data_IF_489352929817
#
_entry.id   IF_489352929817
#
_cell.length_a   1.000
_cell.length_b   1.000
_cell.length_c   1.000
_cell.angle_alpha   90.00
_cell.angle_beta   90.00
_cell.angle_gamma   90.00
#
_symmetry.space_group_name_H-M   'P 1'
#
loop_
_entity.id
_entity.type
_entity.pdbx_description
1 polymer ?
#
# COMPACT_ATOMS: atom_id res chain seq x y z
N UNK A 1 26.71 -21.50 34.39
CA UNK A 1 27.59 -20.26 34.43
C UNK A 1 29.06 -20.95 34.18
N UNK A 2 29.69 -20.59 33.21
CA UNK A 2 30.74 -20.31 31.99
C UNK A 2 30.84 -19.98 30.70
N UNK A 3 30.94 -18.87 30.68
CA UNK A 3 32.05 -17.88 29.98
C UNK A 3 33.09 -18.34 29.51
N UNK A 4 33.20 -18.13 28.21
CA UNK A 4 34.03 -17.43 27.20
C UNK A 4 35.42 -18.81 26.94
N UNK A 5 35.45 -19.35 25.75
CA UNK A 5 36.55 -18.82 25.19
C UNK A 5 36.89 -18.72 23.50
N UNK A 6 37.62 -17.47 22.87
CA UNK A 6 37.63 -17.36 21.83
C UNK A 6 38.53 -17.89 20.85
N UNK A 7 38.97 -17.42 19.55
CA UNK A 7 39.18 -17.60 18.68
C UNK A 7 39.41 -19.05 17.80
N UNK A 8 38.78 -18.97 16.71
CA UNK A 8 39.06 -19.88 15.49
C UNK A 8 39.23 -18.76 13.65
N UNK A 9 40.54 -18.53 14.13
CA UNK A 9 41.04 -18.26 12.61
C UNK A 9 40.96 -17.49 11.48
N UNK A 10 41.38 -16.31 11.42
CA UNK A 10 41.47 -15.69 9.99
C UNK A 10 42.46 -16.71 9.26
N UNK A 11 41.73 -16.92 7.92
CA UNK A 11 42.37 -17.19 6.66
C UNK A 11 41.32 -16.67 5.12
N UNK A 12 41.64 -15.09 4.37
CA UNK A 12 41.42 -15.83 3.19
C UNK A 12 41.02 -16.18 2.16
N UNK A 13 39.95 -15.57 1.54
CA UNK A 13 39.82 -15.51 0.41
C UNK A 13 39.13 -13.79 -0.72
N UNK A 14 39.65 -13.90 -1.24
CA UNK A 14 39.79 -12.48 -1.89
C UNK A 14 38.39 -12.65 -2.98
N UNK A 15 37.43 -12.10 -2.73
CA UNK A 15 36.71 -12.02 -3.57
C UNK A 15 35.34 -10.62 -2.98
N UNK A 16 34.88 -9.66 -4.61
CA UNK A 16 34.97 -8.60 -4.36
C UNK A 16 33.46 -8.18 -3.67
N UNK A 17 33.66 -6.85 -2.95
CA UNK A 17 32.44 -6.48 -1.86
C UNK A 17 31.33 -7.10 -2.59
N UNK A 18 30.45 -8.38 -1.95
CA UNK A 18 29.34 -8.01 -2.10
C UNK A 18 28.70 -7.30 -0.98
N UNK A 19 28.26 -6.16 -1.77
CA UNK A 19 27.24 -5.79 -1.15
C UNK A 19 26.21 -6.79 -0.55
N UNK A 20 25.54 -6.59 0.28
CA UNK A 20 24.83 -7.53 1.39
C UNK A 20 23.39 -6.51 0.85
N UNK A 21 22.81 -6.62 -0.64
CA UNK A 21 21.94 -6.28 -0.72
C UNK A 21 20.88 -7.36 -0.07
N UNK A 22 20.24 -6.32 1.43
CA UNK A 22 19.25 -7.20 1.61
C UNK A 22 18.18 -7.77 0.97
N UNK A 23 17.76 -8.88 0.25
CA UNK A 23 16.49 -9.23 -0.38
C UNK A 23 15.39 -8.55 0.43
N UNK A 24 15.54 -6.71 0.27
CA UNK A 24 13.67 -5.82 0.45
C UNK A 24 12.85 -6.70 -0.46
N UNK A 25 11.92 -7.57 0.17
CA UNK A 25 11.50 -7.88 -0.63
C UNK A 25 10.26 -6.41 -1.38
N UNK A 26 10.90 -6.16 -3.12
CA UNK A 26 11.22 -5.22 -3.64
C UNK A 26 9.29 -4.89 -3.50
N UNK A 27 9.15 -3.62 -2.26
CA UNK A 27 7.27 -3.35 -2.64
C UNK A 27 7.40 -2.75 -3.34
N UNK A 28 6.22 -2.79 -4.62
CA UNK A 28 6.21 -2.39 -6.08
C UNK A 28 6.35 -0.78 -5.69
N UNK A 29 7.44 0.09 -6.88
CA UNK A 29 7.88 1.20 -6.76
C UNK A 29 6.95 1.88 -6.49
N UNK A 30 7.11 3.14 -5.15
CA UNK A 30 5.80 4.44 -5.02
C UNK A 30 6.10 5.16 -6.42
N UNK A 31 4.34 5.09 -6.90
CA UNK A 31 4.01 5.33 -7.32
C UNK A 31 4.03 7.17 -8.06
N UNK A 32 4.26 7.86 -8.74
CA UNK A 32 3.86 9.04 -9.14
C UNK A 32 2.61 10.00 -8.52
N UNK A 33 2.41 10.90 -8.30
CA UNK A 33 1.31 11.74 -8.20
C UNK A 33 0.07 11.73 -8.77
N UNK A 34 0.59 11.50 -10.31
CA UNK A 34 0.13 11.74 -11.55
C UNK A 34 -0.68 10.52 -12.01
N UNK A 35 0.17 9.20 -11.55
CA UNK A 35 -0.20 8.11 -11.70
C UNK A 35 -0.81 7.44 -10.81
N UNK A 36 -0.85 8.12 -9.49
CA UNK A 36 -1.92 8.00 -8.22
C UNK A 36 -3.02 8.60 -8.52
N UNK A 37 -3.56 9.48 -8.86
CA UNK A 37 -4.35 10.15 -9.53
C UNK A 37 -5.21 10.06 -10.40
N UNK A 38 -4.78 8.96 -11.40
CA UNK A 38 -4.91 8.61 -12.92
C UNK A 38 -5.50 7.23 -12.69
N UNK A 39 -4.87 6.68 -11.35
CA UNK A 39 -4.79 5.04 -11.31
C UNK A 39 -6.56 4.99 -10.63
N UNK A 40 -6.44 6.19 -9.47
CA UNK A 40 -8.12 5.76 -8.86
C UNK A 40 -8.95 6.33 -9.47
N UNK A 41 -9.11 7.51 -10.30
CA UNK A 41 -9.69 8.07 -11.00
C UNK A 41 -10.33 7.01 -12.12
N UNK A 42 -9.51 6.08 -12.66
CA UNK A 42 -10.31 5.48 -13.57
C UNK A 42 -11.48 4.40 -13.02
N UNK A 43 -10.93 4.38 -12.04
CA UNK A 43 -12.28 3.47 -11.11
C UNK A 43 -13.55 4.08 -11.23
N UNK A 44 -13.95 5.52 -11.47
CA UNK A 44 -14.64 5.93 -11.34
C UNK A 44 -15.54 6.05 -13.04
N UNK A 45 -14.80 5.30 -14.42
CA UNK A 45 -15.80 4.88 -15.32
C UNK A 45 -16.45 3.65 -15.39
N UNK A 46 -15.84 2.86 -14.49
CA UNK A 46 -16.59 1.77 -14.59
C UNK A 46 -17.73 1.17 -13.53
N UNK A 47 -18.81 0.82 -13.44
CA UNK A 47 -20.11 0.87 -12.21
C UNK A 47 -19.79 0.08 -11.65
N UNK A 48 -19.08 -0.84 -11.78
CA UNK A 48 -18.83 -2.26 -10.65
C UNK A 48 -17.80 -1.59 -9.67
N UNK A 49 -16.80 -0.79 -10.25
CA UNK A 49 -16.06 -0.43 -9.48
C UNK A 49 -16.25 0.26 -8.96
N UNK A 50 -16.52 1.56 -9.36
CA UNK A 50 -17.41 3.05 -8.39
C UNK A 50 -18.92 2.04 -7.34
N UNK A 51 -19.32 0.93 -7.73
CA UNK A 51 -19.99 0.15 -6.22
C UNK A 51 -18.87 -0.27 -5.56
N UNK A 52 -18.01 -0.93 -5.79
CA UNK A 52 -16.99 -1.68 -4.74
C UNK A 52 -16.15 -0.29 -3.90
N UNK A 53 -15.80 0.67 -4.57
CA UNK A 53 -15.52 1.50 -3.87
C UNK A 53 -16.35 2.29 -3.00
N UNK A 54 -17.48 2.47 -2.98
CA UNK A 54 -18.16 2.89 -2.16
C UNK A 54 -19.18 2.48 -0.96
N UNK A 55 -18.92 0.91 -1.33
CA UNK A 55 -19.03 -0.43 -0.43
C UNK A 55 -18.30 -0.44 0.90
N UNK A 56 -16.35 -0.74 0.27
CA UNK A 56 -15.08 0.16 0.50
C UNK A 56 -15.20 0.77 1.46
N UNK A 57 -15.27 1.91 1.13
CA UNK A 57 -15.29 3.78 1.58
C UNK A 57 -16.42 3.85 3.31
N UNK A 58 -17.68 2.71 3.07
CA UNK A 58 -18.35 2.46 4.09
C UNK A 58 -18.06 1.47 5.00
N UNK A 59 -17.68 0.40 4.58
CA UNK A 59 -16.96 -0.66 5.65
C UNK A 59 -15.71 0.20 6.49
N UNK A 60 -14.46 0.72 5.48
CA UNK A 60 -14.10 1.63 6.33
C UNK A 60 -14.47 2.40 7.50
N UNK A 61 -15.34 2.99 7.06
CA UNK A 61 -16.08 4.21 8.13
C UNK A 61 -16.43 3.39 9.15
N UNK A 62 -17.77 2.27 9.03
CA UNK A 62 -17.75 1.45 9.97
C UNK A 62 -16.97 0.60 11.32
N UNK A 63 -15.73 0.41 10.09
CA UNK A 63 -14.84 -0.38 10.91
C UNK A 63 -14.38 1.11 12.00
N UNK A 64 -13.96 1.95 11.33
CA UNK A 64 -12.92 3.13 12.28
C UNK A 64 -11.50 2.58 12.53
N UNK A 65 -10.99 3.29 13.42
CA UNK A 65 -9.98 3.12 14.30
C UNK A 65 -9.71 1.83 15.02
N UNK A 66 -10.47 1.13 15.04
CA UNK A 66 -11.08 -0.14 15.69
C UNK A 66 -10.21 -1.40 14.96
N UNK A 67 -9.25 -1.58 15.81
CA UNK A 67 -8.22 -2.85 14.75
C UNK A 67 -8.49 -4.25 14.65
N UNK A 68 -9.43 -4.63 15.59
CA UNK A 68 -9.97 -5.50 15.96
C UNK A 68 -10.68 -5.74 14.65
N UNK A 69 -12.02 -4.52 14.53
CA UNK A 69 -12.81 -4.73 13.42
C UNK A 69 -12.34 -4.57 12.11
N UNK A 70 -10.80 -4.06 12.23
CA UNK A 70 -10.18 -4.15 10.90
C UNK A 70 -10.00 -5.26 10.33
N UNK A 71 -9.48 -6.26 11.44
CA UNK A 71 -9.12 -7.51 11.27
C UNK A 71 -9.97 -8.33 10.63
N UNK A 72 -11.50 -8.47 11.44
CA UNK A 72 -12.46 -9.06 10.95
C UNK A 72 -13.05 -8.51 9.60
N UNK A 73 -12.84 -7.51 9.17
CA UNK A 73 -13.43 -6.58 7.55
C UNK A 73 -12.21 -7.00 6.82
N UNK A 74 -10.90 -7.63 7.13
CA UNK A 74 -10.07 -7.62 6.07
C UNK A 74 -10.32 -8.38 5.00
N UNK A 75 -11.27 -9.48 4.84
CA UNK A 75 -11.14 -10.24 3.71
C UNK A 75 -12.40 -10.00 3.23
N UNK A 76 -13.14 -8.62 3.44
CA UNK A 76 -14.33 -7.99 2.90
C UNK A 76 -13.29 -6.86 1.75
N UNK A 77 -12.66 -5.77 2.64
CA UNK A 77 -11.87 -4.99 1.59
C UNK A 77 -10.86 -5.31 0.96
N UNK A 78 -10.04 -6.60 1.18
CA UNK A 78 -9.15 -7.15 -0.03
C UNK A 78 -10.42 -7.64 -1.23
N UNK A 79 -11.75 -8.26 -0.70
CA UNK A 79 -12.58 -8.38 -1.65
C UNK A 79 -12.73 -7.06 -2.18
N UNK A 80 -13.16 -6.27 -2.03
CA UNK A 80 -13.38 -4.87 -2.59
C UNK A 80 -12.10 -4.41 -3.53
N UNK A 81 -10.97 -4.41 -2.75
CA UNK A 81 -9.25 -3.91 -3.92
C UNK A 81 -9.10 -5.08 -4.69
N UNK A 82 -9.79 -6.33 -5.05
CA UNK A 82 -9.36 -7.17 -6.20
C UNK A 82 -10.85 -6.95 -7.37
N UNK A 83 -11.40 -6.17 -6.70
CA UNK A 83 -12.91 -5.72 -7.63
C UNK A 83 -12.43 -4.10 -8.74
N UNK A 84 -11.63 -3.67 -7.59
CA UNK A 84 -11.07 -2.37 -8.11
C UNK A 84 -9.51 -2.32 -8.72
N UNK A 85 -9.20 -3.66 -8.66
CA UNK A 85 -8.01 -3.95 -9.06
C UNK A 85 -6.99 -3.54 -9.29
N UNK A 86 -5.42 -4.46 -9.27
CA UNK A 86 -4.72 -4.21 -8.98
C UNK A 86 -3.20 -2.73 -9.13
N UNK A 87 -4.12 -1.91 -10.34
CA UNK A 87 -3.67 -0.20 -10.50
C UNK A 87 -4.51 0.30 -9.40
N UNK A 88 -5.44 0.53 -9.24
CA UNK A 88 -5.85 1.46 -7.98
C UNK A 88 -5.67 0.63 -6.62
N UNK A 89 -5.62 -0.46 -6.35
CA UNK A 89 -4.34 -0.85 -5.09
C UNK A 89 -3.83 -0.49 -4.66
N UNK A 90 -2.62 -0.24 -6.05
CA UNK A 90 -0.93 -0.08 -5.72
C UNK A 90 -1.03 1.83 -5.69
N UNK A 91 -2.02 2.58 -6.18
CA UNK A 91 -2.25 3.66 -5.91
C UNK A 91 -2.65 3.80 -5.04
N UNK A 92 -3.74 3.56 -4.12
CA UNK A 92 -4.19 3.44 -2.68
C UNK A 92 -3.07 3.56 -1.63
N UNK A 93 -2.25 2.45 -1.74
CA UNK A 93 -1.24 1.70 -1.37
C UNK A 93 0.33 3.24 -1.36
N UNK A 94 0.40 3.36 -2.38
CA UNK A 94 1.34 5.06 -2.27
C UNK A 94 0.95 6.20 -2.13
N UNK A 95 -0.32 6.16 -2.34
CA UNK A 95 -1.03 7.53 -1.77
C UNK A 95 -0.63 7.71 -0.08
N UNK A 96 -1.53 6.55 0.60
CA UNK A 96 -1.50 6.47 1.97
C UNK A 96 -0.05 6.42 2.65
N UNK A 97 0.59 5.81 1.45
CA UNK A 97 2.51 5.90 2.39
C UNK A 97 2.83 7.28 2.07
N UNK A 98 2.22 7.99 1.54
CA UNK A 98 2.91 9.45 0.73
C UNK A 98 3.13 10.65 2.30
N UNK A 99 4.23 11.07 2.21
CA UNK A 99 4.34 12.42 3.19
C UNK A 99 3.05 13.10 3.19
N UNK A 100 2.45 13.34 4.51
CA UNK A 100 1.06 14.65 4.66
C UNK A 100 1.90 15.77 3.59
N UNK A 101 1.23 16.37 3.33
CA UNK A 101 1.46 17.86 2.55
C UNK A 101 2.06 17.42 0.83
N UNK A 102 2.25 16.34 0.86
CA UNK A 102 3.08 16.29 -0.90
C UNK A 102 2.53 16.08 -2.08
N UNK A 103 2.75 15.79 -3.28
CA UNK A 103 1.96 16.11 -4.33
C UNK A 103 1.22 14.79 -4.35
N UNK A 104 1.98 13.11 -3.63
CA UNK A 104 0.91 12.44 -4.15
C UNK A 104 0.15 12.05 -3.10
N UNK A 105 0.23 12.70 -1.79
CA UNK A 105 -1.28 12.40 -0.27
C UNK A 105 -2.30 13.75 -1.69
N UNK A 106 -1.84 14.76 -1.57
CA UNK A 106 -2.95 15.72 -2.53
C UNK A 106 -3.65 15.29 -3.95
N UNK A 107 -2.93 14.48 -4.44
CA UNK A 107 -3.56 13.50 -5.71
C UNK A 107 -4.39 12.13 -5.21
N UNK A 108 -3.99 11.34 -4.41
CA UNK A 108 -5.02 11.01 -3.62
C UNK A 108 -5.86 11.25 -2.75
N UNK A 109 -6.43 12.71 -2.09
CA UNK A 109 -7.06 13.13 -1.58
C UNK A 109 -8.28 13.59 -2.89
N UNK A 110 -7.48 14.27 -3.61
CA UNK A 110 -8.35 15.00 -5.12
C UNK A 110 -8.90 13.65 -5.69
N UNK A 111 -8.31 12.45 -5.59
CA UNK A 111 -8.69 11.47 -6.87
C UNK A 111 -9.95 10.57 -5.73
N UNK A 112 -9.74 10.41 -4.55
CA UNK A 112 -11.25 10.13 -3.52
C UNK A 112 -12.22 10.81 -3.39
N UNK A 113 -11.90 12.61 -3.48
CA UNK A 113 -13.10 13.35 -3.12
C UNK A 113 -13.79 12.76 -4.93
N UNK A 114 -13.19 13.11 -5.86
CA UNK A 114 -14.22 12.34 -6.93
C UNK A 114 -14.90 11.16 -6.91
N UNK A 115 -14.18 10.37 -6.25
CA UNK A 115 -15.05 8.96 -6.28
C UNK A 115 -15.88 9.29 -5.09
N UNK A 116 -16.18 9.54 -4.06
CA UNK A 116 -17.03 9.76 -3.16
C UNK A 116 -17.76 10.82 -3.51
N UNK A 117 -17.74 11.49 -4.47
CA UNK A 117 -18.67 11.86 -4.97
C UNK A 117 -19.48 11.69 -6.05
N UNK A 118 -19.63 10.21 -6.23
CA UNK A 118 -20.03 9.32 -7.30
C UNK A 118 -20.63 8.29 -6.10
N UNK A 119 -20.41 8.40 -4.82
CA UNK A 119 -21.23 7.33 -3.74
C UNK A 119 -22.22 8.02 -3.28
N UNK A 120 -23.08 9.09 -4.01
CA UNK A 120 -24.81 9.16 -4.03
C UNK A 120 -25.69 8.40 -4.28
#
# INVERSE_FOLDING_TARGET
MSKFHAALIAAFLLAPAVAYAAEDEKAPPKLSAADIKKNLEAATSDPAKVKAYCAMSKKMDEVGDDEKKAEAAGNEIDGYFKTLGEDFENAWDSGQDAADGSPEAKAMDEAIAGLDAKCK
#
